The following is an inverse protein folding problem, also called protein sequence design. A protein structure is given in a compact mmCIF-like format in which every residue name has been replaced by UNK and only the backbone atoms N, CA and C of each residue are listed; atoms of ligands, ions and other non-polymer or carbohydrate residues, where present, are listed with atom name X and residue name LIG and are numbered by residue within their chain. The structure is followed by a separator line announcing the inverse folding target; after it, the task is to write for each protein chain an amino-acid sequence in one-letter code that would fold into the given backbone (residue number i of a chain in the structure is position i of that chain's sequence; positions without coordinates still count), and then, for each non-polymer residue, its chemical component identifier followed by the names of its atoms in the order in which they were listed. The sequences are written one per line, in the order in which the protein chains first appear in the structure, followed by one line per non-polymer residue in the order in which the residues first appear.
data_IF_088334329442
#
_entry.id   IF_088334329442
#
_cell.length_a   1.000
_cell.length_b   1.000
_cell.length_c   1.000
_cell.angle_alpha   90.00
_cell.angle_beta   90.00
_cell.angle_gamma   90.00
#
_symmetry.space_group_name_H-M   'P 1'
#
loop_
_entity.id
_entity.type
_entity.pdbx_description
1 polymer ?
#
# COMPACT_ATOMS: atom_id res chain seq x y z
N UNK A 1 -12.36 31.69 6.23
CA UNK A 1 -10.70 31.18 6.39
C UNK A 1 -10.10 30.64 5.25
N UNK A 2 -11.53 29.90 4.53
CA UNK A 2 -11.16 28.78 2.80
C UNK A 2 -11.03 30.15 2.26
N UNK A 3 -11.48 31.16 1.98
CA UNK A 3 -11.55 32.14 1.16
C UNK A 3 -9.80 32.91 0.70
N UNK A 4 -9.55 33.18 2.22
CA UNK A 4 -8.07 33.65 2.52
C UNK A 4 -7.06 32.40 1.49
N UNK A 5 -7.30 31.51 1.42
CA UNK A 5 -5.84 30.25 1.72
C UNK A 5 -6.15 30.63 -0.11
N UNK A 6 -7.40 30.82 -0.95
CA UNK A 6 -7.40 30.33 -2.56
C UNK A 6 -7.39 31.95 -3.00
N UNK A 7 -7.34 33.10 -2.07
CA UNK A 7 -6.66 34.52 -2.82
C UNK A 7 -5.09 34.52 -2.53
N UNK A 8 -4.53 33.97 -2.35
CA UNK A 8 -3.24 34.23 -1.95
C UNK A 8 -2.25 33.33 -2.63
N UNK A 9 -3.01 32.21 -3.92
CA UNK A 9 -2.30 31.49 -4.43
C UNK A 9 -2.24 31.69 -5.87
N UNK A 10 -1.30 32.50 -5.85
CA UNK A 10 0.00 33.44 -6.97
C UNK A 10 0.60 32.45 -7.95
N UNK A 11 0.94 31.33 -6.76
CA UNK A 11 1.81 30.30 -6.78
C UNK A 11 1.70 28.82 -7.85
N UNK A 12 1.85 28.57 -8.68
CA UNK A 12 1.67 27.26 -9.47
C UNK A 12 2.72 26.39 -9.01
N UNK A 13 2.47 25.38 -8.64
CA UNK A 13 3.78 24.11 -8.51
C UNK A 13 3.83 23.92 -9.88
N UNK A 14 5.34 23.49 -10.03
CA UNK A 14 5.68 23.66 -11.71
C UNK A 14 6.35 22.15 -11.59
N UNK A 15 6.50 21.29 -12.15
CA UNK A 15 7.48 20.24 -12.61
C UNK A 15 9.06 20.76 -11.51
N UNK A 16 9.57 21.67 -12.00
CA UNK A 16 10.97 21.59 -11.64
C UNK A 16 10.67 22.16 -9.96
N UNK A 17 9.88 22.38 -9.40
CA UNK A 17 9.97 23.13 -7.95
C UNK A 17 9.28 21.46 -7.37
N UNK A 18 8.74 20.44 -7.68
CA UNK A 18 7.89 19.87 -7.27
C UNK A 18 9.46 18.44 -7.29
N UNK A 19 10.09 18.36 -8.61
CA UNK A 19 11.51 17.72 -8.44
C UNK A 19 12.47 18.23 -7.48
N UNK A 20 12.41 19.68 -7.28
CA UNK A 20 13.08 20.10 -6.00
C UNK A 20 12.56 19.77 -4.59
N UNK A 21 11.07 19.40 -4.58
CA UNK A 21 10.53 18.97 -3.20
C UNK A 21 11.22 17.69 -2.97
N UNK A 22 11.18 16.59 -3.96
CA UNK A 22 11.83 15.38 -3.77
C UNK A 22 13.27 15.18 -3.61
N UNK A 23 13.80 15.72 -4.30
CA UNK A 23 15.50 16.20 -4.32
C UNK A 23 15.30 16.44 -2.55
N UNK A 24 14.92 17.47 -2.60
CA UNK A 24 14.98 17.58 -0.45
C UNK A 24 14.09 16.39 0.04
N UNK A 25 13.44 15.71 -0.03
CA UNK A 25 13.12 15.31 0.73
C UNK A 25 14.24 13.94 0.52
N UNK A 26 14.89 13.38 -0.33
CA UNK A 26 15.71 12.35 -0.43
C UNK A 26 16.98 12.67 0.67
N UNK A 27 17.11 14.27 0.41
CA UNK A 27 18.17 14.85 1.31
C UNK A 27 18.14 14.75 3.10
N UNK A 28 16.78 15.09 3.29
CA UNK A 28 16.15 15.10 4.37
C UNK A 28 16.08 13.77 5.35
N UNK A 29 15.78 12.87 4.72
CA UNK A 29 15.52 11.47 5.11
C UNK A 29 16.87 10.85 5.26
N UNK A 30 17.87 11.06 4.81
CA UNK A 30 19.43 10.87 4.77
C UNK A 30 20.69 11.49 5.82
N UNK A 31 20.01 12.87 5.97
CA UNK A 31 20.49 13.94 6.52
C UNK A 31 20.57 13.56 8.23
N UNK A 32 21.56 12.68 8.88
CA UNK A 32 21.83 12.67 10.48
C UNK A 32 21.63 13.50 11.43
N UNK A 33 21.91 15.24 10.92
CA UNK A 33 20.75 15.95 11.77
C UNK A 33 18.89 15.93 12.36
N UNK A 34 18.54 15.23 11.18
CA UNK A 34 17.21 14.72 11.27
C UNK A 34 16.64 13.51 11.64
N UNK A 35 17.75 12.29 12.50
CA UNK A 35 17.74 11.21 12.78
C UNK A 35 17.10 11.82 14.33
N UNK A 36 17.19 12.07 15.55
CA UNK A 36 16.66 12.59 16.49
C UNK A 36 15.14 12.36 16.10
N UNK A 37 14.51 13.10 15.37
CA UNK A 37 13.43 13.53 14.84
C UNK A 37 12.66 12.34 14.28
N UNK A 38 13.26 11.63 13.02
CA UNK A 38 12.65 10.68 12.95
C UNK A 38 12.36 9.28 13.97
N UNK A 39 13.56 9.41 14.74
CA UNK A 39 13.35 8.11 15.84
C UNK A 39 11.84 8.79 16.64
N UNK A 40 11.94 9.59 17.23
CA UNK A 40 10.80 10.35 17.80
C UNK A 40 9.58 10.06 17.08
N UNK A 41 9.56 10.19 16.08
CA UNK A 41 8.20 9.55 15.15
C UNK A 41 7.83 8.38 15.28
N UNK A 42 9.30 7.66 14.80
CA UNK A 42 9.13 6.47 14.53
C UNK A 42 8.14 5.76 16.34
N UNK A 43 9.07 5.96 17.63
CA UNK A 43 8.70 5.23 18.68
C UNK A 43 7.25 6.05 18.77
N UNK A 44 6.50 7.22 18.36
CA UNK A 44 5.21 7.45 18.66
C UNK A 44 3.90 6.71 17.50
N UNK A 45 4.71 6.19 16.42
CA UNK A 45 3.68 5.54 15.43
C UNK A 45 3.68 4.14 15.91
N UNK A 46 4.69 3.38 16.51
CA UNK A 46 4.09 1.63 17.56
C UNK A 46 3.63 1.88 18.98
N UNK A 47 3.69 3.08 19.53
CA UNK A 47 2.46 3.43 20.20
C UNK A 47 0.76 3.62 20.04
N UNK A 48 0.85 4.16 18.49
CA UNK A 48 -0.37 4.66 17.78
C UNK A 48 -1.17 3.34 17.45
N UNK A 49 -0.26 2.44 17.07
CA UNK A 49 -0.53 0.95 16.36
C UNK A 49 0.34 -0.17 16.54
N UNK A 50 -0.20 -1.15 17.69
CA UNK A 50 0.56 -2.19 18.11
C UNK A 50 0.67 -3.43 16.65
N UNK A 51 0.45 -2.94 15.98
CA UNK A 51 1.10 -3.82 14.69
C UNK A 51 2.12 -3.29 13.89
N UNK A 52 3.06 -1.71 13.87
CA UNK A 52 3.82 -0.81 13.86
C UNK A 52 5.39 -1.51 14.46
N UNK A 53 5.86 -2.23 14.19
CA UNK A 53 7.14 -2.72 14.78
C UNK A 53 8.06 -2.16 14.20
N UNK A 54 9.38 -1.75 14.75
CA UNK A 54 10.55 -1.08 13.92
C UNK A 54 10.84 -1.72 13.05
N UNK A 55 10.97 -2.87 12.48
CA UNK A 55 11.29 -3.55 11.23
C UNK A 55 10.05 -2.83 9.98
N UNK A 56 8.49 -3.00 10.46
CA UNK A 56 7.61 -2.49 9.48
C UNK A 56 7.66 -1.60 9.06
N UNK A 57 7.88 -0.35 10.08
CA UNK A 57 8.21 0.71 9.83
C UNK A 57 9.49 1.35 8.62
N UNK A 58 10.50 0.61 9.60
CA UNK A 58 11.40 0.45 8.20
C UNK A 58 12.01 0.20 7.56
N UNK A 59 11.17 -0.78 6.87
CA UNK A 59 10.12 -0.97 5.88
C UNK A 59 9.57 -0.32 4.68
N UNK A 60 8.81 0.12 5.51
CA UNK A 60 7.85 1.26 4.51
C UNK A 60 8.67 2.34 4.11
N UNK A 61 9.04 3.16 4.92
CA UNK A 61 10.25 4.02 5.03
C UNK A 61 11.38 3.90 3.96
N UNK A 62 11.99 2.64 4.08
CA UNK A 62 12.67 2.46 3.01
C UNK A 62 12.43 2.43 1.56
N UNK A 63 11.34 1.35 1.31
CA UNK A 63 10.13 1.48 0.06
C UNK A 63 9.84 2.70 -0.15
N UNK A 64 9.70 3.61 0.87
CA UNK A 64 8.96 5.21 0.49
C UNK A 64 10.45 5.63 -0.18
N UNK A 65 11.50 5.87 -0.17
CA UNK A 65 12.42 6.55 -0.26
C UNK A 65 12.73 6.13 -1.26
N UNK A 66 12.91 4.57 -1.57
CA UNK A 66 13.39 4.07 -2.84
C UNK A 66 12.61 4.53 -4.05
N UNK A 67 10.94 4.25 -3.84
CA UNK A 67 10.06 4.04 -4.92
C UNK A 67 9.77 5.70 -5.18
N UNK A 68 9.93 6.77 -4.18
CA UNK A 68 9.16 8.11 -4.02
C UNK A 68 10.19 9.27 -3.92
N UNK A 69 10.96 8.60 -3.95
CA UNK A 69 12.36 9.99 -3.32
C UNK A 69 13.49 9.89 -4.37
N UNK A 70 12.71 9.42 -5.65
CA UNK A 70 14.11 9.41 -6.58
C UNK A 70 13.64 10.19 -7.78
N UNK A 71 14.13 11.44 -8.18
CA UNK A 71 13.78 12.54 -8.97
C UNK A 71 14.41 11.50 -10.41
N UNK A 72 14.73 11.24 -10.73
CA UNK A 72 15.04 9.97 -12.13
C UNK A 72 13.79 9.57 -12.29
N UNK A 73 12.85 9.01 -11.51
CA UNK A 73 12.00 8.48 -11.49
C UNK A 73 10.40 9.45 -11.56
N UNK A 74 10.24 10.02 -10.96
CA UNK A 74 9.65 11.46 -11.49
C UNK A 74 9.91 11.99 -12.56
N UNK A 75 11.25 12.19 -13.15
CA UNK A 75 11.42 12.99 -14.19
C UNK A 75 10.92 12.50 -15.47
N UNK A 76 10.97 10.94 -15.87
CA UNK A 76 10.44 9.46 -16.35
C UNK A 76 8.95 9.79 -16.28
N UNK A 77 8.55 10.04 -15.24
CA UNK A 77 6.64 9.90 -15.48
C UNK A 77 6.55 11.28 -15.56
N UNK A 78 6.77 12.19 -15.62
CA UNK A 78 6.61 13.81 -16.35
C UNK A 78 6.63 13.52 -17.57
N UNK A 79 7.43 12.98 -18.40
CA UNK A 79 7.98 12.58 -19.64
C UNK A 79 6.28 12.04 -20.31
N UNK A 80 6.10 10.77 -19.80
CA UNK A 80 4.99 10.29 -20.19
C UNK A 80 3.27 10.83 -20.17
N UNK A 81 3.64 11.70 -19.57
CA UNK A 81 2.10 12.06 -18.80
C UNK A 81 2.01 13.64 -19.63
N UNK A 82 0.47 14.29 -19.98
CA UNK A 82 0.76 15.31 -21.43
C UNK A 82 0.47 16.30 -20.56
N UNK A 83 0.38 16.46 -18.75
CA UNK A 83 0.13 18.24 -18.25
C UNK A 83 -0.20 18.40 -16.62
N UNK A 84 0.55 19.38 -16.31
CA UNK A 84 0.04 19.88 -15.17
C UNK A 84 -1.06 20.25 -15.10
N UNK A 85 -2.29 20.70 -13.99
CA UNK A 85 -3.04 21.20 -13.42
C UNK A 85 -3.36 22.70 -14.15
N UNK A 86 -4.01 23.22 -14.51
CA UNK A 86 -3.85 25.12 -15.04
C UNK A 86 -4.50 25.60 -14.36
N UNK A 87 -5.16 24.82 -13.00
CA UNK A 87 -5.91 25.61 -11.86
C UNK A 87 -5.94 24.52 -10.63
N UNK A 88 -4.94 25.09 -9.79
CA UNK A 88 -4.83 24.40 -8.41
C UNK A 88 -6.27 23.90 -7.63
N UNK A 89 -6.65 22.57 -7.46
CA UNK A 89 -7.97 22.56 -6.71
C UNK A 89 -7.83 21.79 -4.96
N UNK A 90 -8.42 22.14 -4.56
CA UNK A 90 -8.89 21.52 -2.74
C UNK A 90 -9.23 20.01 -3.26
N UNK A 91 -8.18 18.70 -2.61
CA UNK A 91 -8.24 17.90 -3.01
C UNK A 91 -8.36 17.07 -1.36
N UNK A 92 -9.51 16.44 -0.89
CA UNK A 92 -9.46 15.95 0.30
C UNK A 92 -8.86 14.67 0.40
N UNK A 93 -8.15 13.89 1.08
CA UNK A 93 -6.94 12.62 0.93
C UNK A 93 -7.52 12.06 2.72
N UNK A 94 -8.71 11.18 2.41
CA UNK A 94 -8.72 10.29 3.39
C UNK A 94 -8.14 9.33 3.38
N UNK A 95 -7.09 8.72 4.48
CA UNK A 95 -5.79 8.00 4.80
C UNK A 95 -6.14 6.54 5.47
N UNK A 96 -5.93 5.42 4.78
CA UNK A 96 -6.19 4.65 5.75
C UNK A 96 -4.73 4.71 6.98
N UNK A 97 -4.58 3.69 7.35
CA UNK A 97 -3.54 3.09 8.50
C UNK A 97 -3.36 1.68 9.06
N UNK A 98 -3.55 1.10 8.04
CA UNK A 98 -2.70 -0.46 8.26
C UNK A 98 -1.53 -0.44 7.99
N UNK A 99 -0.56 0.31 7.20
CA UNK A 99 0.81 0.57 7.08
C UNK A 99 1.20 1.46 7.37
N UNK A 100 2.65 1.71 7.71
CA UNK A 100 3.06 3.31 7.60
C UNK A 100 2.95 3.81 6.77
N UNK A 101 2.73 5.21 6.36
CA UNK A 101 3.00 5.94 5.73
C UNK A 101 2.11 5.55 4.89
N UNK A 102 1.47 4.71 4.07
CA UNK A 102 0.64 4.08 3.69
C UNK A 102 -0.22 5.03 2.27
N UNK A 103 -0.53 6.15 3.02
CA UNK A 103 -0.64 7.81 1.79
C UNK A 103 0.00 8.65 1.25
N UNK A 104 1.31 8.18 1.16
CA UNK A 104 2.25 9.03 0.92
C UNK A 104 2.18 8.81 -0.65
N UNK A 105 1.93 8.21 -1.29
CA UNK A 105 1.58 8.28 -3.05
C UNK A 105 0.15 9.15 -3.51
N UNK A 106 -0.85 9.02 -2.96
CA UNK A 106 -1.87 9.98 -3.15
C UNK A 106 -1.40 11.30 -2.50
N UNK A 107 -0.72 11.65 -1.42
CA UNK A 107 -0.23 13.16 -1.38
C UNK A 107 0.87 13.31 -2.55
N UNK A 108 1.72 12.54 -2.62
CA UNK A 108 3.33 12.98 -3.50
C UNK A 108 2.09 12.84 -5.29
N UNK A 109 1.13 12.19 -5.56
CA UNK A 109 0.45 12.48 -6.54
C UNK A 109 -0.50 13.40 -6.99
N UNK A 110 -1.16 14.30 -5.64
CA UNK A 110 -2.15 15.15 -5.64
C UNK A 110 -1.20 16.29 -5.78
N UNK A 111 -0.31 16.31 -4.87
CA UNK A 111 1.38 17.60 -5.24
C UNK A 111 1.81 17.59 -6.33
N UNK A 112 2.07 16.60 -7.03
CA UNK A 112 2.78 16.51 -8.56
C UNK A 112 1.96 17.35 -9.82
N UNK A 113 0.36 17.00 -9.22
CA UNK A 113 -0.69 17.55 -10.13
C UNK A 113 -0.56 18.77 -9.93
N UNK A 114 -0.29 19.56 -8.92
CA UNK A 114 -0.46 21.17 -8.52
C UNK A 114 -1.46 21.63 -7.68
N UNK A 115 -2.09 20.54 -6.93
CA UNK A 115 -3.25 20.37 -6.11
C UNK A 115 -2.68 20.75 -4.84
N UNK A 116 -3.94 21.25 -4.02
CA UNK A 116 -3.48 21.66 -2.66
C UNK A 116 -4.37 20.20 -1.52
N UNK A 117 -3.61 20.27 -0.98
CA UNK A 117 -3.88 18.50 -0.02
C UNK A 117 -4.87 19.21 1.31
N UNK A 118 -5.92 17.95 1.65
CA UNK A 118 -6.46 18.36 2.64
C UNK A 118 -6.13 17.15 3.54
N UNK A 119 -6.01 16.60 4.17
CA UNK A 119 -5.88 15.36 4.70
C UNK A 119 -6.63 14.91 6.26
N UNK A 120 -7.35 13.84 6.15
CA UNK A 120 -8.00 13.36 6.94
C UNK A 120 -6.90 11.91 7.54
N UNK A 121 -6.13 12.12 8.45
CA UNK A 121 -5.15 10.95 8.68
C UNK A 121 -6.06 9.66 9.56
N UNK A 122 -5.36 8.62 9.26
CA UNK A 122 -6.06 7.76 10.19
C UNK A 122 -5.24 8.27 11.75
N UNK A 123 -5.95 7.53 12.52
CA UNK A 123 -5.73 7.18 13.98
C UNK A 123 -4.74 6.60 14.02
N UNK A 124 -4.60 5.24 12.83
CA UNK A 124 -3.47 4.40 13.32
C UNK A 124 -2.39 4.50 12.82
N UNK A 125 -2.03 5.68 11.85
CA UNK A 125 -1.26 5.94 11.00
C UNK A 125 -0.53 7.51 11.36
N UNK A 126 -1.18 8.38 12.00
CA UNK A 126 -0.78 9.65 12.46
C UNK A 126 0.52 10.27 12.06
N UNK A 127 1.10 9.42 13.33
CA UNK A 127 2.72 10.00 13.46
C UNK A 127 3.46 9.67 11.98
N UNK A 128 3.39 8.73 11.55
CA UNK A 128 4.42 8.07 10.46
C UNK A 128 3.81 9.23 9.44
N UNK A 129 2.12 9.71 8.52
CA UNK A 129 2.16 10.79 7.95
C UNK A 129 2.44 12.13 8.30
N UNK A 130 2.80 12.31 10.01
CA UNK A 130 2.75 13.53 10.36
C UNK A 130 4.57 14.03 9.90
N UNK A 131 5.29 12.84 10.39
CA UNK A 131 6.83 12.61 9.13
C UNK A 131 7.14 13.62 8.45
N UNK A 132 5.82 12.89 7.49
CA UNK A 132 6.42 13.32 6.02
C UNK A 132 5.69 14.80 5.62
N UNK A 133 4.97 14.68 6.10
CA UNK A 133 4.16 16.41 6.43
C UNK A 133 5.04 17.27 6.43
N UNK A 134 5.86 17.35 7.79
CA UNK A 134 6.67 18.46 8.65
C UNK A 134 7.62 18.15 7.74
N UNK A 135 8.20 17.57 7.04
CA UNK A 135 9.69 17.25 6.44
C UNK A 135 9.38 17.68 4.73
N UNK A 136 8.22 17.77 4.20
CA UNK A 136 7.61 17.76 3.40
C UNK A 136 7.60 20.02 3.44
N UNK A 137 6.86 20.05 4.45
CA UNK A 137 6.61 21.86 4.84
C UNK A 137 7.94 22.70 5.47
N UNK A 138 8.59 21.66 5.90
CA UNK A 138 10.18 21.95 6.10
C UNK A 138 11.24 22.33 4.65
N UNK A 139 10.90 21.97 3.86
CA UNK A 139 11.90 21.78 2.76
C UNK A 139 10.96 22.80 1.79
N UNK A 140 9.70 23.07 1.85
CA UNK A 140 9.04 23.51 0.74
C UNK A 140 7.67 24.57 1.65
N UNK A 141 7.23 25.65 2.10
CA UNK A 141 6.30 25.80 3.02
C UNK A 141 4.88 25.80 2.23
N UNK A 142 5.31 26.32 0.65
CA UNK A 142 4.28 26.68 -0.35
C UNK A 142 3.61 25.36 -0.68
N UNK A 143 4.08 24.54 -0.69
CA UNK A 143 3.07 23.00 -0.87
C UNK A 143 2.27 23.13 0.26
N UNK A 144 0.90 23.45 -0.15
CA UNK A 144 0.01 23.80 0.95
C UNK A 144 -1.09 22.10 1.67
N UNK A 145 -0.49 21.46 2.67
CA UNK A 145 -0.98 20.02 3.26
C UNK A 145 -1.34 20.96 4.45
N UNK A 146 -2.82 20.73 4.53
CA UNK A 146 -4.17 21.23 5.85
C UNK A 146 -3.99 19.32 6.68
N UNK A 147 -3.83 19.17 7.99
CA UNK A 147 -4.47 17.82 8.42
C UNK A 147 -5.53 18.46 9.34
N UNK A 148 -6.77 17.88 9.37
CA UNK A 148 -7.92 18.04 9.54
C UNK A 148 -8.71 17.31 10.38
N UNK A 149 -9.33 17.10 11.22
CA UNK A 149 -10.18 16.04 11.70
C UNK A 149 -11.42 15.58 11.18
N UNK A 150 -12.27 16.16 10.87
CA UNK A 150 -13.11 16.60 9.41
C UNK A 150 -12.84 17.14 8.16
N UNK A 151 -13.07 16.27 7.02
CA UNK A 151 -13.01 16.60 5.31
C UNK A 151 -14.15 18.09 5.36
N UNK A 152 -13.34 19.67 5.40
CA UNK A 152 -14.40 20.47 4.76
C UNK A 152 -15.10 20.33 3.29
N UNK A 153 -15.93 21.14 2.85
CA UNK A 153 -16.02 21.25 0.96
C UNK A 153 -14.45 21.22 0.59
N UNK A 154 -14.53 20.15 -0.24
CA UNK A 154 -13.29 20.24 -1.43
C UNK A 154 -14.06 19.83 -2.96
N UNK A 155 -12.83 19.80 -3.28
CA UNK A 155 -13.39 19.82 -5.00
C UNK A 155 -12.81 18.43 -5.43
N UNK A 156 -12.46 17.40 -5.44
CA UNK A 156 -11.87 16.18 -5.40
C UNK A 156 -11.93 15.45 -3.89
N UNK A 157 -12.28 14.11 -3.89
CA UNK A 157 -11.69 13.33 -2.94
C UNK A 157 -11.42 11.69 -3.58
N UNK A 158 -10.53 11.31 -2.99
CA UNK A 158 -9.41 10.01 -2.92
C UNK A 158 -9.44 9.39 -1.48
N UNK A 159 -10.34 8.65 -0.80
CA UNK A 159 -10.53 7.85 0.15
C UNK A 159 -10.13 6.40 -0.20
N UNK A 160 -9.53 6.15 1.05
CA UNK A 160 -9.32 4.62 1.11
C UNK A 160 -10.25 4.03 2.13
N UNK A 161 -10.67 3.14 2.39
CA UNK A 161 -11.37 2.67 3.73
C UNK A 161 -11.63 1.01 3.23
N UNK A 162 -12.17 0.46 4.23
CA UNK A 162 -12.96 -1.12 4.53
C UNK A 162 -14.12 -1.10 3.60
N UNK A 163 -14.57 -2.18 2.98
CA UNK A 163 -15.85 -2.36 1.87
C UNK A 163 -17.06 -1.52 2.69
N UNK A 164 -17.36 -1.56 4.24
CA UNK A 164 -18.22 -0.83 4.67
C UNK A 164 -18.06 1.19 4.85
N UNK A 165 -16.81 1.26 4.81
CA UNK A 165 -16.42 2.64 4.47
C UNK A 165 -16.68 3.16 3.11
N UNK A 166 -16.19 1.97 2.28
CA UNK A 166 -16.11 2.52 0.93
C UNK A 166 -17.73 3.27 0.11
N UNK A 167 -18.35 2.29 0.59
CA UNK A 167 -19.69 1.96 0.56
C UNK A 167 -20.34 3.59 1.01
N UNK A 168 -20.27 4.00 1.82
CA UNK A 168 -20.41 5.08 2.56
C UNK A 168 -20.16 6.38 1.96
N UNK A 169 -18.56 6.21 1.40
CA UNK A 169 -18.09 7.19 1.34
C UNK A 169 -18.27 7.40 -0.79
N UNK A 170 -18.62 6.30 -1.26
CA UNK A 170 -19.28 6.64 -2.29
C UNK A 170 -20.66 7.31 -2.72
N UNK A 171 -20.94 7.10 -1.59
CA UNK A 171 -22.59 7.81 -1.40
C UNK A 171 -22.05 9.15 -0.97
N UNK A 172 -21.54 9.22 0.14
CA UNK A 172 -21.50 10.69 1.23
C UNK A 172 -21.05 11.39 -0.20
N UNK A 173 -19.64 10.97 -0.90
CA UNK A 173 -19.11 12.00 -2.07
C UNK A 173 -19.88 11.79 -3.62
N UNK A 174 -20.82 11.30 -3.86
CA UNK A 174 -21.11 10.96 -5.17
C UNK A 174 -21.63 12.18 -5.76
N UNK A 175 -21.17 13.38 -5.46
CA UNK A 175 -21.60 14.99 -6.16
C UNK A 175 -20.71 15.32 -6.88
N UNK A 176 -19.13 15.02 -6.32
CA UNK A 176 -17.63 15.47 -6.52
C UNK A 176 -16.74 14.00 -7.22
N UNK A 177 -16.10 14.85 -7.45
CA UNK A 177 -14.85 13.95 -8.41
C UNK A 177 -14.05 12.98 -7.45
N UNK A 178 -14.14 11.76 -7.83
CA UNK A 178 -13.90 10.93 -6.44
C UNK A 178 -12.95 9.81 -6.92
N UNK A 179 -12.24 9.32 -6.02
CA UNK A 179 -11.67 7.83 -6.14
C UNK A 179 -11.65 7.06 -4.64
N UNK A 180 -12.60 6.08 -4.89
CA UNK A 180 -12.71 5.33 -3.49
C UNK A 180 -12.44 3.97 -3.86
N UNK A 181 -11.22 3.71 -2.83
CA UNK A 181 -10.29 2.87 -2.76
C UNK A 181 -11.06 1.54 -1.42
N UNK A 182 -11.40 0.26 -2.17
CA UNK A 182 -11.82 -0.87 -1.63
C UNK A 182 -10.50 -2.22 -0.89
N UNK A 183 -10.61 -2.59 -0.57
CA UNK A 183 -9.82 -4.22 0.59
C UNK A 183 -9.73 -4.51 -1.37
N UNK A 184 -8.41 -4.89 -1.19
CA UNK A 184 -7.92 -5.71 -2.14
C UNK A 184 -7.37 -6.98 -1.60
N UNK A 185 -6.64 -7.98 -2.26
CA UNK A 185 -5.65 -8.91 -2.32
C UNK A 185 -4.78 -9.28 -3.17
N UNK A 186 -3.92 -10.04 -3.43
CA UNK A 186 -2.92 -10.06 -3.91
C UNK A 186 -2.72 -11.77 -4.13
N UNK A 187 -2.59 -12.27 -5.00
CA UNK A 187 -2.71 -13.51 -5.42
C UNK A 187 -0.80 -14.06 -6.06
N UNK A 188 -0.37 -15.04 -5.79
CA UNK A 188 0.22 -15.49 -6.61
C UNK A 188 -0.25 -16.76 -7.67
N UNK A 189 0.89 -17.04 -8.39
CA UNK A 189 0.75 -18.28 -9.82
C UNK A 189 1.23 -18.94 -10.05
N UNK A 190 1.84 -20.08 -9.41
CA UNK A 190 3.26 -20.92 -9.34
C UNK A 190 2.47 -22.25 -10.50
N UNK A 191 3.54 -22.35 -11.21
CA UNK A 191 3.68 -23.25 -12.69
C UNK A 191 3.56 -24.56 -12.69
N UNK A 192 5.17 -24.72 -11.38
CA UNK A 192 5.72 -26.28 -11.48
C UNK A 192 7.58 -25.88 -11.92
N UNK A 193 8.12 -24.87 -12.31
CA UNK A 193 9.29 -24.40 -13.13
C UNK A 193 9.88 -23.16 -11.70
N UNK A 194 8.81 -23.12 -10.91
CA UNK A 194 9.76 -22.15 -9.62
C UNK A 194 11.28 -22.69 -9.11
N UNK A 195 11.82 -21.58 -8.95
CA UNK A 195 13.40 -21.99 -8.27
C UNK A 195 13.10 -21.59 -7.04
N UNK A 196 14.21 -22.25 -5.95
CA UNK A 196 14.17 -21.91 -4.49
C UNK A 196 14.33 -20.41 -4.33
N UNK A 197 14.66 -19.26 -5.11
CA UNK A 197 14.81 -18.11 -5.06
C UNK A 197 13.52 -17.53 -5.73
N UNK A 198 12.59 -17.93 -6.21
CA UNK A 198 11.28 -17.60 -6.49
C UNK A 198 10.87 -17.69 -5.14
N UNK A 199 11.20 -19.02 -4.47
CA UNK A 199 9.89 -19.16 -3.25
C UNK A 199 10.78 -18.45 -2.15
N UNK A 200 11.89 -17.66 -2.13
CA UNK A 200 11.89 -16.69 -1.18
C UNK A 200 11.23 -15.37 -1.62
N UNK A 201 11.38 -15.23 -2.28
CA UNK A 201 10.68 -13.97 -3.12
C UNK A 201 9.40 -14.04 -2.72
N UNK A 202 8.37 -15.84 -2.70
CA UNK A 202 7.05 -15.42 -2.58
C UNK A 202 7.43 -15.50 -1.03
N UNK A 203 8.08 -15.78 -0.07
CA UNK A 203 7.75 -15.31 1.41
C UNK A 203 7.82 -14.42 1.66
N UNK A 204 8.88 -13.33 0.98
CA UNK A 204 8.60 -12.10 1.08
C UNK A 204 7.67 -11.53 0.93
N UNK A 205 7.16 -11.69 -0.30
CA UNK A 205 5.13 -11.05 -0.79
C UNK A 205 4.22 -11.54 0.43
N UNK A 206 4.24 -12.60 1.05
CA UNK A 206 4.27 -13.20 1.83
C UNK A 206 3.74 -12.64 3.21
N UNK A 207 4.80 -12.57 3.89
CA UNK A 207 5.14 -12.42 5.26
C UNK A 207 5.31 -10.67 5.72
N UNK A 208 6.15 -10.05 4.14
CA UNK A 208 6.32 -8.83 4.86
C UNK A 208 4.93 -7.74 5.15
N UNK A 209 5.21 -7.10 6.00
CA UNK A 209 4.21 -6.12 6.72
C UNK A 209 2.99 -7.45 7.09
N UNK A 210 3.58 -8.63 7.76
CA UNK A 210 2.74 -9.55 8.64
C UNK A 210 1.45 -9.68 8.10
N UNK A 211 1.42 -9.84 6.41
CA UNK A 211 0.13 -9.85 5.64
C UNK A 211 -0.85 -9.16 5.43
N UNK A 212 -0.36 -7.89 6.30
CA UNK A 212 -1.84 -6.76 6.33
C UNK A 212 -1.73 -5.87 5.22
N UNK A 213 -0.95 -5.80 4.38
CA UNK A 213 -0.67 -5.00 2.65
C UNK A 213 -2.06 -6.04 1.80
N UNK A 214 -2.29 -4.45 1.20
CA UNK A 214 -3.40 -5.28 -0.27
C UNK A 214 -2.41 -5.68 -1.14
N UNK A 215 -1.30 -5.94 -0.88
CA UNK A 215 -0.10 -6.37 -1.93
C UNK A 215 0.14 -7.67 -1.31
N UNK A 216 0.50 -7.56 -0.38
CA UNK A 216 0.31 -9.44 0.13
C UNK A 216 -0.18 -10.25 -0.15
N UNK A 217 0.47 -11.19 -0.57
CA UNK A 217 0.03 -12.70 -1.37
C UNK A 217 -0.93 -13.50 -0.25
N UNK A 218 -1.96 -13.51 -0.07
CA UNK A 218 -3.14 -14.19 0.72
C UNK A 218 -4.12 -15.67 0.41
N UNK A 219 -3.32 -15.81 -1.20
CA UNK A 219 -3.55 -16.95 -1.92
C UNK A 219 -2.84 -17.33 -2.85
N UNK A 220 -2.46 -18.68 -2.92
CA UNK A 220 -1.63 -19.02 -4.42
C UNK A 220 -2.46 -20.05 -4.93
N UNK A 221 -2.48 -20.11 -6.31
CA UNK A 221 -2.54 -20.76 -7.39
C UNK A 221 -1.68 -21.74 -7.86
N UNK A 222 -2.07 -23.30 -8.12
CA UNK A 222 -1.13 -23.88 -8.39
C UNK A 222 -1.88 -24.79 -9.33
N UNK A 223 -1.36 -25.77 -10.23
CA UNK A 223 -1.93 -26.48 -10.78
C UNK A 223 -2.17 -27.85 -9.62
N UNK A 224 -2.84 -28.67 -10.24
CA UNK A 224 -4.04 -29.70 -9.67
C UNK A 224 -2.71 -30.85 -8.91
N UNK A 225 -1.68 -31.18 -9.47
CA UNK A 225 -0.71 -32.31 -8.98
C UNK A 225 0.53 -31.35 -8.48
N UNK A 226 -0.11 -30.16 -7.96
CA UNK A 226 1.59 -29.11 -7.39
C UNK A 226 2.18 -30.22 -6.33
N UNK A 227 3.49 -30.26 -6.08
CA UNK A 227 3.77 -30.46 -5.26
C UNK A 227 4.09 -29.10 -3.82
N UNK A 228 3.70 -29.22 -3.22
CA UNK A 228 3.85 -28.16 -2.15
C UNK A 228 5.02 -27.90 -1.46
N UNK A 229 5.96 -29.17 -1.20
CA UNK A 229 6.66 -29.08 -0.49
C UNK A 229 8.25 -28.64 -0.50
N UNK A 230 8.65 -28.15 -1.78
CA UNK A 230 9.94 -26.94 -1.82
C UNK A 230 9.47 -25.92 -1.47
N UNK A 231 8.14 -25.29 -1.40
CA UNK A 231 7.54 -24.40 -1.32
C UNK A 231 7.48 -23.94 0.32
N UNK A 232 6.99 -25.40 1.49
CA UNK A 232 6.67 -25.35 2.47
C UNK A 232 8.47 -25.15 3.50
N UNK A 233 9.18 -26.21 2.90
CA UNK A 233 10.98 -25.92 3.27
C UNK A 233 11.11 -24.39 3.40
N UNK A 234 10.77 -23.90 2.48
CA UNK A 234 11.18 -22.15 2.70
C UNK A 234 10.10 -21.14 3.50
N UNK A 235 9.23 -21.46 3.38
CA UNK A 235 8.08 -20.91 4.43
C UNK A 235 8.74 -21.11 5.77
N UNK A 236 8.80 -22.15 6.13
CA UNK A 236 9.26 -22.76 7.80
C UNK A 236 10.64 -22.07 7.90
N UNK A 237 10.80 -21.20 7.17
CA UNK A 237 12.36 -20.56 7.53
C UNK A 237 12.21 -19.39 8.13
N UNK A 238 11.05 -18.87 7.92
CA UNK A 238 10.71 -17.26 8.18
C UNK A 238 10.03 -17.24 9.66
N UNK A 239 11.16 -17.51 10.76
CA UNK A 239 10.69 -17.55 12.47
C UNK A 239 10.48 -16.15 12.70
N UNK A 240 10.58 -14.90 11.90
CA UNK A 240 10.68 -13.66 12.49
C UNK A 240 9.50 -13.26 13.04
N UNK A 241 8.45 -13.76 12.01
CA UNK A 241 7.03 -13.31 12.39
C UNK A 241 6.23 -13.49 13.81
N UNK A 242 6.83 -14.67 14.10
CA UNK A 242 6.13 -15.11 15.36
C UNK A 242 6.63 -14.48 16.90
N UNK A 243 7.86 -13.12 16.32
CA UNK A 243 8.52 -12.58 16.93
C UNK A 243 7.62 -11.07 17.73
N UNK A 244 6.70 -11.19 16.04
CA UNK A 244 5.46 -9.70 16.69
C UNK A 244 4.41 -10.58 17.21
N UNK A 245 3.96 -10.30 18.47
CA UNK A 245 3.00 -11.10 18.84
C UNK A 245 1.40 -10.77 18.79
N UNK A 246 0.79 -9.83 17.86
CA UNK A 246 -0.22 -10.03 17.17
C UNK A 246 -0.41 -10.44 15.80
N UNK A 247 0.95 -11.18 15.30
CA UNK A 247 0.75 -12.06 13.84
C UNK A 247 0.95 -13.61 15.16
N UNK A 248 1.71 -13.85 15.89
CA UNK A 248 1.83 -14.76 17.17
C UNK A 248 0.08 -15.35 17.37
N UNK A 249 -0.39 -14.44 17.71
CA UNK A 249 -1.72 -14.55 18.05
C UNK A 249 -2.66 -15.23 17.25
N UNK A 250 -2.89 -14.19 15.95
CA UNK A 250 -3.62 -14.61 14.99
C UNK A 250 -3.16 -15.50 14.50
N UNK A 251 -1.98 -15.95 13.66
CA UNK A 251 -2.02 -17.63 14.07
C UNK A 251 -2.15 -18.61 14.60
N UNK A 252 -1.99 -18.91 16.05
CA UNK A 252 -2.44 -19.67 16.70
C UNK A 252 -3.85 -19.70 17.08
N UNK A 253 -4.85 -18.33 17.16
CA UNK A 253 -6.25 -18.52 17.09
C UNK A 253 -6.66 -19.32 15.53
N UNK A 254 -6.20 -19.29 14.64
CA UNK A 254 -6.58 -19.56 13.02
C UNK A 254 -6.71 -21.27 13.25
N UNK A 255 -4.92 -21.59 14.35
CA UNK A 255 -4.91 -22.90 14.12
C UNK A 255 -5.32 -23.58 14.70
N UNK A 256 -6.46 -22.87 16.36
CA UNK A 256 -7.26 -23.52 17.06
C UNK A 256 -8.60 -23.80 16.34
N UNK A 257 -9.27 -22.42 15.38
CA UNK A 257 -9.89 -22.59 14.35
C UNK A 257 -10.25 -23.87 13.78
N UNK A 258 -9.43 -24.19 12.86
CA UNK A 258 -9.26 -25.03 12.22
C UNK A 258 -9.07 -26.62 12.51
N UNK A 259 -8.14 -26.51 13.70
CA UNK A 259 -8.27 -28.02 14.50
C UNK A 259 -9.62 -28.19 14.93
N UNK A 260 -10.16 -26.95 15.61
CA UNK A 260 -11.81 -27.19 16.51
C UNK A 260 -12.86 -28.15 15.18
N UNK A 261 -12.60 -27.24 13.95
CA UNK A 261 -13.62 -27.77 13.42
C UNK A 261 -13.13 -28.54 11.97
N UNK A 262 -12.05 -29.73 12.47
CA UNK A 262 -11.95 -30.53 11.64
C UNK A 262 -11.52 -30.19 10.03
N UNK A 263 -10.69 -28.87 9.65
CA UNK A 263 -10.68 -28.54 8.32
C UNK A 263 -9.04 -28.94 8.13
N UNK A 264 -8.47 -30.18 6.68
CA UNK A 264 -7.34 -30.18 6.73
C UNK A 264 -6.54 -28.83 6.42
N UNK A 265 -5.24 -29.12 6.93
CA UNK A 265 -4.42 -27.77 6.94
C UNK A 265 -3.30 -28.56 7.13
N UNK A 266 -2.06 -27.37 6.69
CA UNK A 266 -0.80 -27.66 6.83
C UNK A 266 -0.16 -26.95 7.98
N UNK A 267 0.50 -26.86 9.00
CA UNK A 267 1.01 -26.05 10.03
C UNK A 267 2.13 -26.34 9.87
N UNK A 268 2.74 -25.32 9.34
CA UNK A 268 4.42 -24.29 9.35
C UNK A 268 5.00 -24.04 10.25
N UNK A 269 4.41 -24.29 10.99
CA UNK A 269 4.88 -23.29 12.35
C UNK A 269 4.76 -21.79 12.57
N UNK A 270 4.57 -21.18 11.46
CA UNK A 270 4.90 -20.03 11.38
C UNK A 270 3.78 -19.57 10.83
N UNK A 271 2.68 -20.03 9.60
CA UNK A 271 1.55 -19.59 8.56
C UNK A 271 1.27 -21.08 8.69
N UNK A 272 -0.59 -21.41 9.00
CA UNK A 272 -1.10 -22.31 7.80
C UNK A 272 -1.24 -21.97 7.12
N UNK A 273 -1.38 -23.35 5.96
CA UNK A 273 -1.93 -23.47 4.78
C UNK A 273 -2.86 -24.31 4.80
N UNK A 274 -3.87 -23.98 3.80
CA UNK A 274 -4.80 -24.97 3.62
C UNK A 274 -5.73 -24.91 2.63
N UNK A 275 -6.04 -25.78 1.91
CA UNK A 275 -7.07 -25.69 0.08
C UNK A 275 -8.42 -24.98 0.65
N UNK A 276 -8.54 -24.04 0.09
CA UNK A 276 -9.17 -23.19 0.05
C UNK A 276 -9.28 -22.12 -1.11
N UNK A 277 -10.64 -21.74 -2.07
CA UNK A 277 -10.98 -20.89 -3.00
C UNK A 277 -11.35 -19.88 -2.83
N UNK A 278 -11.07 -19.12 -1.68
CA UNK A 278 -11.79 -17.75 -0.81
C UNK A 278 -10.29 -16.92 -1.28
N UNK A 279 -10.16 -15.77 -2.39
CA UNK A 279 -9.30 -14.67 -2.45
C UNK A 279 -8.55 -14.61 -0.97
N UNK A 280 -8.97 -14.12 -0.39
CA UNK A 280 -8.42 -13.88 1.36
C UNK A 280 -8.48 -14.21 2.31
N UNK A 281 -7.20 -14.74 2.76
CA UNK A 281 -6.87 -15.73 4.13
C UNK A 281 -6.58 -14.62 4.90
N UNK A 282 -7.13 -14.96 6.74
CA UNK A 282 -7.06 -14.21 7.89
C UNK A 282 -4.88 -14.20 7.56
N UNK A 283 -4.69 -13.35 8.86
CA UNK A 283 -3.52 -13.40 9.06
C UNK A 283 -2.89 -14.38 9.23
N UNK A 284 -1.38 -14.57 9.15
CA UNK A 284 -1.35 -15.92 9.93
C UNK A 284 -1.68 -17.29 8.89
N UNK A 285 -2.35 -17.36 8.09
CA UNK A 285 -3.29 -18.10 7.02
C UNK A 285 -2.87 -17.44 5.61
N UNK A 286 -2.37 -18.93 4.75
CA UNK A 286 -1.91 -19.11 3.39
C UNK A 286 -3.49 -19.79 3.00
N UNK A 287 -3.83 -19.26 1.98
CA UNK A 287 -5.09 -20.23 0.76
C UNK A 287 -3.81 -20.77 0.13
N UNK A 288 -4.47 -21.97 -0.65
CA UNK A 288 -4.01 -22.70 -1.32
C UNK A 288 -5.30 -23.10 -2.70
N UNK A 289 -5.44 -22.70 -3.87
CA UNK A 289 -6.34 -23.31 -4.80
C UNK A 289 -5.27 -23.79 -5.77
N UNK A 290 -6.12 -25.00 -6.29
CA UNK A 290 -5.75 -25.81 -7.04
C UNK A 290 -6.70 -25.41 -8.28
N UNK A 291 -5.83 -25.65 -9.46
CA UNK A 291 -6.57 -25.64 -11.03
C UNK A 291 -6.38 -26.88 -11.58
N UNK A 292 -6.87 -27.11 -12.56
CA UNK A 292 -6.80 -27.89 -13.37
C UNK A 292 -6.69 -28.10 -14.50
N UNK A 293 -6.78 -26.38 -15.19
CA UNK A 293 -6.38 -25.80 -16.38
C UNK A 293 -5.55 -24.80 -16.49
N UNK A 294 -5.03 -23.93 -17.46
CA UNK A 294 -4.62 -22.47 -17.74
C UNK A 294 -6.28 -21.83 -17.81
N UNK A 295 -6.84 -22.53 -18.50
CA UNK A 295 -8.23 -22.03 -18.75
C UNK A 295 -9.38 -21.72 -17.20
N UNK A 296 -9.21 -22.47 -16.65
CA UNK A 296 -10.05 -22.67 -15.28
C UNK A 296 -9.38 -21.31 -14.19
N UNK A 297 -7.51 -21.52 -14.28
CA UNK A 297 -7.01 -20.48 -13.64
C UNK A 297 -7.30 -19.03 -14.27
N UNK A 298 -7.41 -18.72 -15.34
CA UNK A 298 -7.87 -16.98 -16.33
C UNK A 298 -9.19 -16.80 -15.79
N UNK A 299 -10.22 -17.94 -15.94
CA UNK A 299 -11.81 -17.48 -15.57
C UNK A 299 -11.57 -17.29 -14.33
N UNK A 300 -11.17 -17.81 -13.28
CA UNK A 300 -10.61 -17.61 -12.01
C UNK A 300 -10.69 -16.23 -11.36
N UNK A 301 -9.31 -15.59 -11.96
CA UNK A 301 -8.72 -13.83 -12.29
C UNK A 301 -9.61 -13.34 -12.38
N UNK A 302 -10.22 -13.46 -13.87
CA UNK A 302 -10.84 -12.41 -14.50
C UNK A 302 -12.11 -12.20 -13.53
N UNK A 303 -12.42 -13.82 -13.21
CA UNK A 303 -14.05 -13.36 -11.69
C UNK A 303 -13.39 -12.60 -10.82
N UNK A 304 -12.08 -12.24 -10.45
CA UNK A 304 -11.59 -11.98 -8.78
C UNK A 304 -11.01 -10.72 -9.54
N UNK A 305 -10.84 -10.23 -10.43
CA UNK A 305 -10.27 -9.23 -11.29
C UNK A 305 -10.21 -7.45 -10.28
N UNK A 306 -11.88 -7.49 -10.09
CA UNK A 306 -11.97 -6.02 -9.13
C UNK A 306 -11.25 -6.47 -7.83
N UNK A 307 -11.24 -7.58 -6.99
CA UNK A 307 -10.43 -7.92 -5.41
C UNK A 307 -9.27 -8.20 -5.68
N UNK A 308 -8.52 -8.58 -7.05
CA UNK A 308 -7.18 -8.44 -6.61
C UNK A 308 -5.94 -7.22 -7.20
N UNK A 309 -5.17 -7.04 -5.97
CA UNK A 309 -4.35 -6.08 -6.08
C UNK A 309 -3.23 -6.39 -7.55
N UNK A 310 -2.80 -7.29 -6.94
CA UNK A 310 -1.65 -7.64 -7.98
C UNK A 310 -1.64 -9.48 -7.89
N UNK A 311 -0.72 -10.01 -9.29
CA UNK A 311 -0.90 -11.50 -9.47
C UNK A 311 0.81 -11.30 -9.16
N UNK A 312 1.08 -11.87 -8.88
CA UNK A 312 2.95 -12.09 -8.58
C UNK A 312 3.26 -13.74 -9.10
N UNK A 313 3.66 -13.78 -9.66
CA UNK A 313 4.10 -15.01 -10.76
C UNK A 313 5.19 -14.47 -12.20
N UNK A 314 5.85 -15.72 -12.76
CA UNK A 314 6.83 -15.23 -13.99
C UNK A 314 6.49 -14.94 -15.07
N UNK A 315 5.08 -14.37 -14.86
CA UNK A 315 4.64 -13.66 -16.34
C UNK A 315 4.17 -12.50 -15.84
N UNK A 316 4.22 -12.39 -14.36
CA UNK A 316 3.24 -10.95 -13.93
C UNK A 316 4.57 -10.27 -13.41
N UNK A 317 4.09 -9.96 -11.87
CA UNK A 317 4.86 -9.19 -11.00
C UNK A 317 6.40 -10.16 -10.85
N UNK A 318 7.44 -10.08 -10.75
CA UNK A 318 8.05 -11.36 -10.54
C UNK A 318 7.94 -11.43 -8.65
N UNK A 319 8.70 -12.57 -8.18
CA UNK A 319 8.49 -13.49 -6.87
C UNK A 319 9.45 -12.23 -5.98
N UNK A 320 8.94 -11.33 -5.26
CA UNK A 320 9.92 -10.68 -4.15
C UNK A 320 9.62 -9.16 -4.23
N UNK A 321 8.43 -9.06 -5.44
CA UNK A 321 8.91 -7.64 -6.28
C UNK A 321 7.26 -7.10 -5.54
N UNK A 322 6.11 -7.80 -5.25
CA UNK A 322 4.87 -7.58 -4.57
C UNK A 322 5.07 -6.10 -3.94
N UNK A 323 5.83 -5.89 -3.17
CA UNK A 323 5.67 -4.72 -2.01
C UNK A 323 6.76 -3.48 -2.36
N UNK A 324 7.00 -3.35 -3.61
CA UNK A 324 7.80 -2.61 -4.26
C UNK A 324 7.24 -1.88 -5.85
N UNK A 325 5.89 -1.47 -5.32
CA UNK A 325 5.50 -0.97 -6.73
C UNK A 325 6.28 0.18 -7.26
N UNK A 326 5.86 -0.12 -8.91
CA UNK A 326 6.81 1.49 -9.35
C UNK A 326 5.63 2.58 -9.05
N UNK A 327 6.09 4.02 -9.29
CA UNK A 327 4.83 5.23 -9.04
C UNK A 327 3.84 4.78 -9.76
N UNK A 328 3.78 4.44 -11.02
CA UNK A 328 2.97 4.20 -12.05
C UNK A 328 2.41 2.81 -11.63
N UNK A 329 2.39 2.32 -11.10
CA UNK A 329 1.50 0.81 -10.70
C UNK A 329 0.48 1.86 -9.58
N UNK A 330 -0.49 2.00 -10.30
CA UNK A 330 -1.86 2.87 -9.41
C UNK A 330 -2.44 1.38 -8.38
N UNK A 331 -2.31 2.12 -7.54
CA UNK A 331 -3.36 1.41 -6.61
C UNK A 331 -5.18 1.22 -7.25
N UNK A 332 -5.85 -0.21 -7.63
CA UNK A 332 -7.13 -0.66 -8.04
C UNK A 332 -6.62 -0.28 -9.27
N UNK A 333 -5.61 -0.25 -9.98
CA UNK A 333 -5.54 -0.02 -11.78
C UNK A 333 -6.01 1.58 -12.10
N UNK A 334 -6.26 2.45 -10.97
CA UNK A 334 -6.99 3.81 -11.05
C UNK A 334 -5.67 4.76 -11.28
N UNK A 335 -5.32 5.58 -12.54
CA UNK A 335 -4.72 6.36 -13.11
C UNK A 335 -4.69 8.06 -11.78
N UNK A 336 -4.23 7.70 -10.76
CA UNK A 336 -4.52 8.96 -9.55
C UNK A 336 -3.75 10.13 -10.34
N UNK A 337 -3.19 10.00 -10.90
CA UNK A 337 -2.64 11.61 -11.69
C UNK A 337 -3.47 11.44 -12.75
N UNK A 338 -3.61 11.19 -13.67
CA UNK A 338 -4.64 11.33 -14.89
C UNK A 338 -5.89 11.98 -14.21
N UNK A 339 -6.22 11.25 -12.84
CA UNK A 339 -7.96 11.93 -12.57
C UNK A 339 -7.65 13.05 -11.99
N UNK A 340 -6.40 13.33 -11.04
CA UNK A 340 -6.27 14.68 -10.69
C UNK A 340 -6.07 15.81 -11.80
N UNK A 341 -4.95 15.29 -12.79
CA UNK A 341 -4.82 16.72 -14.08
C UNK A 341 -6.06 16.75 -14.60
N UNK A 342 -7.26 16.13 -14.55
CA UNK A 342 -8.35 16.44 -15.57
C UNK A 342 -9.37 16.61 -14.32
N UNK A 343 -9.40 17.28 -13.37
CA UNK A 343 -9.61 17.92 -12.70
C UNK A 343 -10.55 19.26 -13.18
N UNK A 344 -11.83 19.60 -13.41
CA UNK A 344 -12.14 21.03 -14.26
C UNK A 344 -12.77 22.12 -12.69
#
# INVERSE_FOLDING_TARGET
MYSLILDNIQYMITKERFLSLIQGLQTYFSDSSNKDKIELFVDKAKNENAWFSDYLIRNAMKAIDQQFFNVAVWDSFFEKQDAFSSTPKLVGLILSGNLPAVGMHDLLMTLAAGHLAVLKLSSQDKAMMQLYIEAIQSIDAEFSIEVVERLPSVDAVIATGSDFSSSYFSNYFAKIPHIIRKNRSSVAVLTGNETSLDFEGLAVDIFTYYGLGCRNVSSIMVPKDYDLIPLFDVLTQVDWVLEHTKYSNNYQYHKTLLLLNQIPHYDLGNVIVTENEALVSPVGVLHVHRYASEEELRTWLKQHEAKIQCVVGQQTIPFGQAQMPALDDFADGVNTYEFLVNLS
#
